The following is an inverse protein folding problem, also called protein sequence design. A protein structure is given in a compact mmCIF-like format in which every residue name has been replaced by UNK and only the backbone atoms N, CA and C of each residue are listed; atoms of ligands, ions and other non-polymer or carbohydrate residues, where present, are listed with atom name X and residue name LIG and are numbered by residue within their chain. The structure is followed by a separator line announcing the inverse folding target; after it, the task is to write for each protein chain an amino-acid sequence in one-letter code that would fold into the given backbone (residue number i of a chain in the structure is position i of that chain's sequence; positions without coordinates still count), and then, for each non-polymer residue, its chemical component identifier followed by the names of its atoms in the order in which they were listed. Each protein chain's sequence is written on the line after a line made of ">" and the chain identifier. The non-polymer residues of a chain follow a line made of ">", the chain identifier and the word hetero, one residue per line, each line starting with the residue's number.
data_IF_174868542057
#
_entry.id   IF_174868542057
#
_cell.length_a   1.000
_cell.length_b   1.000
_cell.length_c   1.000
_cell.angle_alpha   90.00
_cell.angle_beta   90.00
_cell.angle_gamma   90.00
#
_symmetry.space_group_name_H-M   'P 1'
#
loop_
_entity.id
_entity.type
_entity.pdbx_description
1 polymer ?
#
# COMPACT_ATOMS: atom_id res chain seq x y z
N UNK A 1 15.49 -13.10 7.08
CA UNK A 1 14.48 -12.17 6.90
C UNK A 1 15.34 -11.10 6.36
N UNK A 2 15.04 -10.86 5.09
CA UNK A 2 15.79 -9.21 4.62
C UNK A 2 14.44 -8.46 4.92
N UNK A 3 13.11 -8.80 5.50
CA UNK A 3 12.67 -7.31 5.70
C UNK A 3 11.21 -7.78 6.55
N UNK A 4 11.17 -7.10 7.07
CA UNK A 4 9.39 -7.43 8.37
C UNK A 4 9.02 -6.38 7.70
N UNK A 5 8.90 -5.10 7.46
CA UNK A 5 7.86 -4.32 6.79
C UNK A 5 7.94 -3.57 5.60
N UNK A 6 7.02 -3.43 5.02
CA UNK A 6 6.80 -2.22 3.76
C UNK A 6 5.56 -1.45 3.94
N UNK A 7 5.82 -0.58 3.18
CA UNK A 7 4.67 0.48 2.66
C UNK A 7 5.11 1.11 1.50
N UNK A 8 3.96 1.13 0.50
CA UNK A 8 4.26 1.75 -0.46
C UNK A 8 3.32 2.42 -1.48
N UNK A 9 2.98 3.12 -2.07
CA UNK A 9 1.93 3.87 -2.85
C UNK A 9 2.13 5.36 -3.86
N UNK A 10 1.69 5.96 -4.34
CA UNK A 10 1.71 6.76 -4.90
C UNK A 10 0.94 7.99 -4.59
N UNK A 11 1.74 9.21 -4.55
CA UNK A 11 1.06 10.31 -4.09
C UNK A 11 1.22 11.64 -4.74
N UNK A 12 0.19 12.09 -4.87
CA UNK A 12 -0.15 12.90 -6.10
C UNK A 12 0.17 14.07 -5.22
N UNK A 13 0.74 14.90 -6.21
CA UNK A 13 1.67 15.91 -5.25
C UNK A 13 1.50 17.55 -6.23
N UNK A 14 1.36 18.35 -5.61
CA UNK A 14 1.28 19.81 -5.81
C UNK A 14 1.84 20.26 -6.83
N UNK A 15 1.66 21.56 -7.75
CA UNK A 15 1.98 21.85 -8.66
C UNK A 15 3.31 23.47 -7.97
N UNK A 16 4.27 23.25 -8.39
CA UNK A 16 5.75 24.02 -7.56
C UNK A 16 6.10 22.28 -6.81
N UNK A 17 6.13 21.29 -6.53
CA UNK A 17 6.55 20.14 -6.15
C UNK A 17 8.17 20.33 -7.15
N UNK A 18 9.25 20.24 -6.53
CA UNK A 18 10.67 19.66 -7.45
C UNK A 18 11.05 18.22 -6.87
N UNK A 19 12.06 18.48 -7.81
CA UNK A 19 12.60 16.72 -7.53
C UNK A 19 13.62 16.88 -5.95
N UNK A 20 14.16 18.18 -6.27
CA UNK A 20 14.71 18.38 -4.38
C UNK A 20 13.97 17.97 -3.25
N UNK A 21 12.74 18.22 -3.36
CA UNK A 21 11.65 17.71 -2.54
C UNK A 21 11.38 16.22 -2.22
N UNK A 22 11.94 15.36 -3.36
CA UNK A 22 11.56 14.22 -3.62
C UNK A 22 13.22 13.71 -3.04
N UNK A 23 14.25 14.53 -3.17
CA UNK A 23 15.59 13.90 -2.78
C UNK A 23 15.18 14.11 -1.66
N UNK A 24 14.99 15.31 -0.68
CA UNK A 24 15.12 15.48 1.05
C UNK A 24 14.40 14.59 1.54
N UNK A 25 13.04 14.20 1.33
CA UNK A 25 12.18 13.02 1.49
C UNK A 25 13.13 11.43 1.82
N UNK A 26 13.64 11.29 0.56
CA UNK A 26 14.07 9.97 0.25
C UNK A 26 15.57 10.51 1.60
N UNK A 27 16.11 11.41 1.70
CA UNK A 27 17.08 11.08 2.84
C UNK A 27 16.58 11.16 4.40
N UNK A 28 15.77 12.22 4.26
CA UNK A 28 15.13 11.77 5.85
C UNK A 28 14.51 10.46 6.07
N UNK A 29 13.82 10.06 5.55
CA UNK A 29 13.69 8.27 5.99
C UNK A 29 14.83 7.57 6.66
N UNK A 30 16.25 7.68 5.95
CA UNK A 30 16.89 7.31 6.65
C UNK A 30 17.08 5.26 6.46
N UNK A 31 16.18 5.49 5.58
CA UNK A 31 16.52 3.47 5.27
C UNK A 31 15.98 3.41 4.13
N UNK A 32 16.27 2.24 3.70
CA UNK A 32 16.05 2.23 2.04
C UNK A 32 15.00 2.23 2.09
N UNK A 33 14.91 3.23 0.51
CA UNK A 33 13.71 3.93 0.10
C UNK A 33 13.74 4.25 -1.31
N UNK A 34 13.02 4.22 -1.85
CA UNK A 34 12.54 4.54 -3.44
C UNK A 34 11.57 5.70 -3.68
N UNK A 35 12.09 6.65 -3.86
CA UNK A 35 11.33 7.58 -4.04
C UNK A 35 11.18 8.44 -6.11
N UNK A 36 10.81 8.06 -6.42
CA UNK A 36 10.53 8.65 -7.89
C UNK A 36 9.35 9.18 -8.75
N UNK A 37 9.30 10.25 -9.60
CA UNK A 37 8.19 10.64 -9.92
C UNK A 37 7.78 9.72 -11.27
N UNK A 38 6.31 9.03 -10.91
CA UNK A 38 5.67 8.63 -12.13
C UNK A 38 5.63 9.61 -13.58
N UNK A 39 6.04 9.39 -14.47
CA UNK A 39 6.52 10.19 -15.52
C UNK A 39 4.97 10.13 -16.79
N UNK A 40 4.42 8.87 -16.25
CA UNK A 40 3.40 8.50 -17.14
C UNK A 40 2.00 9.19 -17.02
N UNK A 41 1.98 9.34 -16.01
CA UNK A 41 0.53 9.88 -15.11
C UNK A 41 -0.12 10.84 -15.41
N UNK A 42 -1.02 10.82 -15.64
CA UNK A 42 -1.87 12.06 -16.35
C UNK A 42 -1.85 13.23 -15.18
N UNK A 43 -1.94 13.12 -13.64
CA UNK A 43 -1.44 14.14 -12.28
C UNK A 43 -0.39 13.56 -12.28
N UNK A 44 0.92 14.55 -11.58
CA UNK A 44 2.31 14.68 -11.14
C UNK A 44 1.71 13.69 -10.06
N UNK A 45 2.72 12.04 -9.72
CA UNK A 45 2.30 11.62 -8.89
C UNK A 45 4.05 11.02 -8.26
N UNK A 46 3.88 11.24 -6.92
CA UNK A 46 5.23 10.42 -6.82
C UNK A 46 5.88 8.77 -6.02
N UNK A 47 6.07 8.16 -6.39
CA UNK A 47 5.94 6.74 -5.91
C UNK A 47 7.01 6.72 -4.75
N UNK A 48 6.34 6.18 -3.55
CA UNK A 48 7.22 5.76 -2.50
C UNK A 48 7.17 4.74 -2.34
N UNK A 49 8.53 4.32 -2.20
CA UNK A 49 8.15 2.57 -1.73
C UNK A 49 9.62 2.63 -0.46
N UNK A 50 9.04 2.02 1.05
CA UNK A 50 9.92 2.08 1.69
C UNK A 50 9.93 0.58 2.62
N UNK A 51 11.51 -0.12 2.38
CA UNK A 51 11.10 -1.60 3.50
C UNK A 51 12.31 -2.03 3.96
N UNK A 52 12.22 -2.71 5.00
CA UNK A 52 13.31 -2.95 5.40
C UNK A 52 13.04 -3.80 6.97
N UNK A 53 14.26 -4.23 7.69
CA UNK A 53 13.67 -4.88 8.97
C UNK A 53 13.85 -3.72 9.86
N UNK A 54 12.72 -3.43 10.10
CA UNK A 54 12.18 -1.96 10.81
C UNK A 54 11.74 -2.43 12.39
N UNK A 55 12.40 -2.05 13.38
CA UNK A 55 11.63 -2.01 14.87
C UNK A 55 10.58 -1.25 14.69
N UNK A 56 9.16 -1.00 15.71
CA UNK A 56 7.80 -0.58 16.10
C UNK A 56 8.28 0.72 15.52
N UNK A 57 9.46 1.37 16.60
CA UNK A 57 9.41 2.61 16.23
C UNK A 57 10.14 2.94 14.90
N UNK A 58 11.13 2.34 14.01
CA UNK A 58 11.51 2.94 13.17
C UNK A 58 10.12 2.80 12.22
N UNK A 59 9.24 2.05 12.37
CA UNK A 59 8.04 1.84 11.08
C UNK A 59 7.06 3.34 11.88
N UNK A 60 7.33 3.91 12.68
CA UNK A 60 6.42 4.86 13.47
C UNK A 60 6.74 5.58 12.46
N UNK A 61 8.21 6.17 12.99
CA UNK A 61 8.93 6.97 12.59
C UNK A 61 8.91 7.38 10.78
N UNK A 62 8.95 6.46 10.06
CA UNK A 62 8.61 6.52 8.52
C UNK A 62 6.94 6.57 8.34
N UNK A 63 6.43 6.29 8.97
CA UNK A 63 5.04 6.91 8.67
C UNK A 63 4.27 8.16 9.54
N UNK A 64 5.50 8.76 10.16
CA UNK A 64 4.97 10.18 10.39
C UNK A 64 5.80 10.92 9.35
N UNK A 65 7.23 10.60 8.99
CA UNK A 65 7.92 11.57 8.07
C UNK A 65 7.22 11.43 7.26
N UNK A 66 6.29 10.01 6.08
CA UNK A 66 5.15 9.99 5.13
C UNK A 66 4.23 11.38 4.90
N UNK A 67 3.57 11.09 6.41
CA UNK A 67 2.53 11.66 6.87
C UNK A 67 2.75 13.59 6.89
N UNK A 68 3.70 14.12 7.77
CA UNK A 68 4.04 15.56 7.50
C UNK A 68 4.08 15.98 6.09
N UNK A 69 4.79 15.09 5.69
CA UNK A 69 5.56 15.16 3.79
C UNK A 69 4.51 15.11 3.10
N UNK A 70 3.37 14.35 3.31
CA UNK A 70 2.07 14.32 2.51
C UNK A 70 0.76 15.37 2.88
N UNK A 71 1.02 15.64 4.01
CA UNK A 71 0.10 17.06 4.82
C UNK A 71 0.82 18.61 3.54
N UNK A 72 2.17 18.75 3.59
CA UNK A 72 2.97 19.72 2.91
C UNK A 72 2.58 19.60 1.33
N UNK A 73 2.91 18.22 0.71
CA UNK A 73 3.09 18.14 -0.65
C UNK A 73 1.97 17.55 -1.27
N UNK A 74 1.22 16.96 -1.03
CA UNK A 74 0.09 16.49 -1.53
C UNK A 74 -0.65 17.01 -2.21
N UNK A 75 -1.25 16.84 -3.31
CA UNK A 75 -2.15 17.40 -3.94
C UNK A 75 -3.32 17.02 -3.45
N UNK A 76 -3.66 15.52 -3.36
CA UNK A 76 -5.01 14.89 -2.86
C UNK A 76 -4.21 13.94 -2.22
N UNK A 77 -5.64 13.14 -1.00
CA UNK A 77 -5.62 12.11 -0.63
C UNK A 77 -4.45 10.98 -1.18
N UNK A 78 -4.24 10.15 -0.65
CA UNK A 78 -3.58 8.57 -1.22
C UNK A 78 -3.73 7.73 0.00
N UNK A 79 -3.85 6.04 -0.80
CA UNK A 79 -3.98 5.61 0.10
C UNK A 79 -3.00 4.13 -0.35
N UNK A 80 -1.89 4.32 0.77
CA UNK A 80 -0.43 3.12 0.55
C UNK A 80 -0.87 1.63 0.94
N UNK A 81 -0.31 0.55 0.27
CA UNK A 81 -0.01 -0.41 1.28
C UNK A 81 1.16 -0.58 2.22
N UNK A 82 0.67 -1.02 3.43
CA UNK A 82 1.69 -1.39 4.05
C UNK A 82 1.59 -2.85 4.85
N UNK A 83 2.64 -3.27 4.87
CA UNK A 83 2.99 -4.89 5.38
C UNK A 83 3.91 -4.65 6.22
N UNK A 84 3.04 -5.38 7.58
CA UNK A 84 4.08 -5.52 8.84
C UNK A 84 3.88 -7.03 8.67
N UNK A 85 5.14 -8.27 8.85
CA UNK A 85 4.88 -9.26 8.80
C UNK A 85 4.22 -9.98 8.06
N UNK A 86 4.12 -9.96 6.87
CA UNK A 86 3.57 -10.16 5.63
C UNK A 86 2.27 -10.05 5.71
N UNK A 87 1.39 -9.04 6.77
CA UNK A 87 -0.04 -9.03 6.92
C UNK A 87 -0.48 -7.74 6.12
N UNK A 88 -0.85 -7.28 5.38
CA UNK A 88 -1.20 -6.34 4.43
C UNK A 88 -2.03 -5.18 5.19
N UNK A 89 -2.15 -4.23 5.26
CA UNK A 89 -3.25 -2.94 5.79
C UNK A 89 -3.17 -1.88 4.66
N UNK A 90 -3.76 -0.86 5.03
CA UNK A 90 -4.34 0.52 4.64
C UNK A 90 -3.45 1.53 5.27
N UNK A 91 -3.54 2.72 4.53
CA UNK A 91 -2.62 3.84 5.41
C UNK A 91 -3.25 4.73 4.58
N UNK A 92 -3.88 5.70 4.93
CA UNK A 92 -4.57 7.13 4.25
C UNK A 92 -3.33 8.26 4.73
N UNK A 93 -2.88 8.77 3.58
CA UNK A 93 -1.72 9.86 3.99
C UNK A 93 -2.29 10.97 2.48
N UNK A 94 -2.26 12.35 3.22
CA UNK A 94 -2.19 13.60 2.42
C UNK A 94 -3.58 14.23 2.89
N UNK A 95 -4.31 14.91 2.49
CA UNK A 95 -5.42 15.72 3.07
C UNK A 95 -6.00 14.41 2.95
N UNK A 96 -7.11 14.80 4.36
CA UNK A 96 -8.10 13.64 4.83
C UNK A 96 -8.65 13.28 4.14
N UNK A 97 -9.40 11.82 3.78
CA UNK A 97 -9.93 11.30 2.63
C UNK A 97 -11.33 11.49 3.07
N UNK A 98 -11.85 11.48 2.67
CA UNK A 98 -13.56 11.81 2.24
C UNK A 98 -14.19 10.36 3.48
N UNK A 99 -15.29 10.78 3.97
CA UNK A 99 -15.97 9.48 4.60
C UNK A 99 -16.97 8.77 2.97
N UNK A 100 -16.75 9.73 2.46
CA UNK A 100 -16.76 8.90 1.16
C UNK A 100 -16.28 7.68 0.44
N UNK A 101 -15.06 8.53 0.41
CA UNK A 101 -13.69 7.51 -0.09
C UNK A 101 -13.48 6.56 1.16
N UNK A 102 -13.17 6.65 2.15
CA UNK A 102 -13.37 5.75 3.29
C UNK A 102 -14.52 4.40 3.03
N UNK A 103 -15.26 4.53 2.80
CA UNK A 103 -16.84 3.84 2.36
C UNK A 103 -16.30 2.89 1.16
N UNK A 104 -16.03 4.02 0.30
CA UNK A 104 -15.73 2.98 -1.01
C UNK A 104 -14.37 1.83 -1.28
N UNK A 105 -13.46 2.37 -0.09
CA UNK A 105 -12.29 1.48 0.40
C UNK A 105 -12.73 0.39 0.67
N UNK A 106 -13.67 0.63 1.95
CA UNK A 106 -14.74 -0.51 2.76
C UNK A 106 -15.12 -1.75 1.45
N UNK A 107 -15.96 -0.82 0.96
CA UNK A 107 -16.40 -1.86 -0.09
C UNK A 107 -16.12 -2.34 -1.19
N UNK A 108 -14.80 -1.90 -1.76
CA UNK A 108 -14.17 -2.96 -2.66
C UNK A 108 -13.30 -4.30 -1.62
N UNK A 109 -12.91 -3.59 -0.41
CA UNK A 109 -12.04 -4.61 0.30
C UNK A 109 -13.33 -5.98 0.37
N UNK A 110 -14.71 -5.63 0.78
CA UNK A 110 -15.81 -6.65 0.66
C UNK A 110 -16.06 -7.72 -0.62
N UNK A 111 -16.18 -6.95 -1.13
CA UNK A 111 -15.90 -7.26 -3.05
C UNK A 111 -14.74 -8.40 -2.80
N UNK A 112 -13.56 -7.68 -3.22
CA UNK A 112 -12.56 -8.79 -2.87
C UNK A 112 -12.83 -10.41 -1.89
N UNK A 113 -12.65 -10.13 -0.67
CA UNK A 113 -13.22 -11.20 0.15
C UNK A 113 -14.38 -12.03 -0.89
N UNK A 114 -15.49 -11.27 -0.98
CA UNK A 114 -16.31 -12.14 -1.79
C UNK A 114 -15.78 -12.96 -3.37
N UNK A 115 -15.11 -12.10 -3.92
CA UNK A 115 -14.36 -13.12 -5.25
C UNK A 115 -13.37 -14.27 -4.47
N UNK A 116 -13.15 -13.92 -3.39
CA UNK A 116 -11.64 -15.00 -3.48
C UNK A 116 -12.71 -16.15 -2.57
N UNK A 117 -13.47 -15.81 -2.23
CA UNK A 117 -14.61 -17.16 -1.23
C UNK A 117 -14.97 -17.76 -2.75
N UNK A 118 -15.82 -16.86 -4.36
CA UNK A 118 -16.16 -17.51 -4.82
C UNK A 118 -15.25 -18.52 -5.52
N UNK A 119 -13.93 -17.99 -5.89
CA UNK A 119 -12.85 -18.87 -6.24
C UNK A 119 -13.22 -20.06 -5.67
N UNK A 120 -12.67 -20.20 -4.39
CA UNK A 120 -12.33 -21.25 -3.93
C UNK A 120 -13.75 -22.24 -4.10
N UNK A 121 -14.84 -21.52 -3.80
CA UNK A 121 -15.96 -22.21 -4.26
C UNK A 121 -16.02 -22.81 -5.57
N UNK A 122 -15.45 -22.26 -6.37
CA UNK A 122 -15.45 -22.98 -7.91
C UNK A 122 -14.18 -23.91 -7.92
N UNK A 123 -13.23 -23.86 -7.67
CA UNK A 123 -12.11 -24.52 -7.73
C UNK A 123 -12.51 -25.61 -6.80
N UNK A 124 -13.05 -25.64 -5.71
CA UNK A 124 -13.45 -26.81 -5.03
C UNK A 124 -14.64 -27.71 -5.81
N UNK A 125 -15.41 -26.74 -6.31
CA UNK A 125 -16.62 -27.78 -6.90
C UNK A 125 -15.86 -28.49 -8.81
N UNK A 126 -14.56 -28.07 -9.03
CA UNK A 126 -14.48 -29.38 -10.00
C UNK A 126 -12.89 -30.04 -9.42
N UNK A 127 -12.74 -30.04 -8.22
CA UNK A 127 -12.24 -31.04 -7.32
C UNK A 127 -10.81 -30.64 -7.61
N UNK A 128 -10.41 -29.58 -7.85
CA UNK A 128 -8.85 -29.21 -7.89
C UNK A 128 -7.81 -29.35 -6.58
N UNK A 129 -6.86 -30.18 -6.57
CA UNK A 129 -6.46 -30.18 -5.32
C UNK A 129 -5.55 -28.79 -5.31
N UNK A 130 -4.89 -28.31 -6.08
CA UNK A 130 -4.21 -27.70 -5.32
C UNK A 130 -4.56 -26.53 -5.23
N UNK A 131 -5.69 -26.23 -5.19
CA UNK A 131 -6.73 -25.10 -4.99
C UNK A 131 -6.62 -24.79 -3.63
N UNK A 132 -6.17 -26.24 -2.43
CA UNK A 132 -6.53 -26.16 -1.72
C UNK A 132 -5.33 -25.64 -1.19
N UNK A 133 -4.69 -24.67 -1.13
CA UNK A 133 -3.92 -23.94 -0.26
C UNK A 133 -4.63 -24.44 0.32
N UNK A 134 -4.73 -23.82 0.50
CA UNK A 134 -4.85 -24.20 1.34
C UNK A 134 -5.94 -24.66 1.20
N UNK A 135 -6.38 -25.35 0.06
CA UNK A 135 -7.36 -25.85 0.01
C UNK A 135 -7.42 -27.03 0.06
N UNK A 136 -7.23 -27.84 0.63
CA UNK A 136 -6.43 -29.16 0.65
C UNK A 136 -7.83 -29.21 -0.51
N UNK A 137 -7.77 -29.82 -0.54
CA UNK A 137 -7.94 -30.36 -1.55
C UNK A 137 -9.15 -30.93 -1.76
N UNK A 138 -9.31 -31.00 -2.25
CA UNK A 138 -10.55 -31.04 -2.65
C UNK A 138 -10.97 -31.62 -3.17
N UNK A 139 -10.61 -32.41 -3.00
CA UNK A 139 -10.57 -33.25 -4.05
C UNK A 139 -11.08 -33.52 -3.26
N UNK A 140 -11.69 -34.13 -3.39
CA UNK A 140 -12.82 -35.14 -3.54
C UNK A 140 -13.29 -34.91 -3.94
N UNK A 141 -13.45 -34.62 -4.47
CA UNK A 141 -14.05 -34.54 -5.23
C UNK A 141 -14.08 -34.79 -5.71
#
# INVERSE_FOLDING_TARGET
>A
MPFNYEIRGALPVRSGFKHAHAQRLAESLAKPAEVYFATDAVTPSLVIRVRGALSPGEQQSVEETLALFSHEWAAAGAVFIRQRYGEPSFVALGPAPSAQLLDELADLRLQLDGLLQRQFFILRQFGVAGAEPAMESLADN
#
